data_IF_641921083433
#
_entry.id   IF_641921083433
#
_cell.length_a   1.000
_cell.length_b   1.000
_cell.length_c   1.000
_cell.angle_alpha   90.00
_cell.angle_beta   90.00
_cell.angle_gamma   90.00
#
_symmetry.space_group_name_H-M   'P 1'
#
loop_
_entity.id
_entity.type
_entity.pdbx_description
1 polymer ?
#
# COMPACT_ATOMS: atom_id res chain seq x y z
N UNK A 1 -15.79 32.22 -8.91
CA UNK A 1 -15.50 32.45 -10.74
C UNK A 1 -13.51 32.55 -10.20
N UNK A 2 -12.86 31.75 -9.96
CA UNK A 2 -11.75 32.20 -9.79
C UNK A 2 -10.73 32.70 -11.27
N UNK A 3 -10.17 33.66 -11.49
CA UNK A 3 -8.99 33.74 -12.66
C UNK A 3 -8.10 32.76 -12.60
N UNK A 4 -8.21 31.39 -13.70
CA UNK A 4 -7.06 30.54 -13.83
C UNK A 4 -6.59 31.32 -14.72
N UNK A 5 -5.28 31.97 -14.40
CA UNK A 5 -4.25 32.11 -15.54
C UNK A 5 -3.35 30.87 -15.55
N UNK A 6 -3.32 30.84 -16.75
CA UNK A 6 -2.72 29.60 -17.64
C UNK A 6 -1.17 30.00 -18.02
N UNK A 7 -0.45 29.53 -16.39
CA UNK A 7 1.13 29.18 -16.59
C UNK A 7 1.48 27.82 -17.59
N UNK A 8 2.16 28.18 -18.21
CA UNK A 8 2.43 27.08 -19.11
C UNK A 8 3.26 25.62 -18.11
N UNK A 9 2.56 24.76 -18.13
CA UNK A 9 3.28 23.38 -17.62
C UNK A 9 4.55 23.20 -18.14
N UNK A 10 5.55 23.79 -17.90
CA UNK A 10 6.90 23.25 -18.36
C UNK A 10 7.27 21.65 -17.39
N UNK A 11 7.10 20.86 -18.21
CA UNK A 11 7.94 19.66 -17.95
C UNK A 11 9.50 20.15 -17.57
N UNK A 12 9.54 19.88 -16.59
CA UNK A 12 11.11 20.20 -16.09
C UNK A 12 11.48 18.36 -16.92
N UNK A 13 12.15 18.20 -18.09
CA UNK A 13 12.79 17.24 -18.71
C UNK A 13 13.91 17.94 -18.41
N UNK A 14 14.69 17.86 -17.36
CA UNK A 14 15.90 17.90 -16.64
C UNK A 14 16.37 16.91 -18.04
N UNK A 15 17.40 17.14 -19.13
CA UNK A 15 17.98 16.19 -20.18
C UNK A 15 19.66 15.61 -19.34
N UNK A 16 19.32 15.89 -17.52
CA UNK A 16 20.36 15.40 -16.96
C UNK A 16 19.69 13.63 -16.27
N UNK A 17 21.39 12.50 -16.40
CA UNK A 17 21.09 11.28 -15.78
C UNK A 17 21.44 11.49 -14.43
N UNK A 18 20.73 13.24 -13.78
CA UNK A 18 20.82 13.09 -12.44
C UNK A 18 19.59 12.28 -11.57
N UNK A 19 19.89 11.86 -10.67
CA UNK A 19 18.68 11.20 -9.94
C UNK A 19 18.12 11.92 -9.21
N UNK A 20 16.84 11.84 -9.71
CA UNK A 20 15.81 12.92 -8.77
C UNK A 20 15.17 12.35 -7.82
N UNK A 21 15.89 13.12 -6.55
CA UNK A 21 15.81 13.24 -5.18
C UNK A 21 14.47 13.37 -4.64
N UNK A 22 13.47 12.15 -4.38
CA UNK A 22 12.55 12.60 -3.85
C UNK A 22 12.19 13.44 -2.66
N UNK A 23 11.84 14.76 -2.04
CA UNK A 23 11.51 14.88 -1.15
C UNK A 23 10.81 14.42 0.28
N UNK A 24 11.84 14.45 1.48
CA UNK A 24 11.28 13.56 2.31
C UNK A 24 10.65 15.08 3.21
N UNK A 25 9.69 14.47 3.27
CA UNK A 25 8.74 15.70 4.94
C UNK A 25 8.90 14.86 5.83
N UNK A 26 9.92 15.11 7.43
CA UNK A 26 10.15 14.57 7.86
C UNK A 26 9.32 15.56 9.32
N UNK A 27 8.65 16.88 9.15
CA UNK A 27 7.87 17.27 10.19
C UNK A 27 6.53 17.73 9.67
N UNK A 28 5.46 17.25 10.13
CA UNK A 28 4.02 17.66 10.01
C UNK A 28 3.95 19.13 9.60
N UNK A 29 3.58 19.56 8.46
CA UNK A 29 2.96 20.98 8.19
C UNK A 29 1.54 21.17 7.97
N UNK A 30 1.09 22.31 7.68
CA UNK A 30 -0.21 22.30 7.21
C UNK A 30 -0.86 21.91 6.16
N UNK A 31 -2.44 21.70 6.45
CA UNK A 31 -3.30 21.00 5.16
C UNK A 31 -2.52 21.89 4.09
N UNK A 32 -2.77 23.38 3.77
CA UNK A 32 -2.55 24.49 3.33
C UNK A 32 -0.79 24.41 2.56
N UNK A 33 -0.15 24.45 3.41
CA UNK A 33 1.14 24.54 3.33
C UNK A 33 1.47 23.01 2.25
N UNK A 34 1.14 21.74 2.74
CA UNK A 34 0.88 20.92 1.54
C UNK A 34 0.70 20.48 0.43
N UNK A 35 -0.99 21.12 0.64
CA UNK A 35 -1.39 20.99 -0.61
C UNK A 35 -0.74 22.08 -2.32
N UNK A 36 -0.20 22.86 -1.45
CA UNK A 36 0.15 23.89 -2.08
C UNK A 36 1.81 23.85 -2.59
N UNK A 37 2.31 22.81 -2.10
CA UNK A 37 3.18 22.62 -2.18
C UNK A 37 3.57 21.67 -2.89
N UNK A 38 2.83 20.46 -2.88
CA UNK A 38 2.94 18.85 -3.25
C UNK A 38 1.81 18.62 -3.73
N UNK A 39 0.23 18.95 -3.79
CA UNK A 39 -0.85 18.23 -4.43
C UNK A 39 -1.12 19.18 -5.49
N UNK A 40 -1.12 20.10 -5.73
CA UNK A 40 -1.47 21.19 -6.97
C UNK A 40 -0.54 21.65 -7.72
N UNK A 41 0.78 21.45 -7.41
CA UNK A 41 2.02 21.56 -8.16
C UNK A 41 2.08 19.79 -9.09
N UNK A 42 1.96 19.09 -8.28
CA UNK A 42 1.35 17.14 -8.44
C UNK A 42 3.14 17.06 -8.37
N UNK A 43 3.89 17.42 -7.34
CA UNK A 43 5.43 16.92 -7.24
C UNK A 43 5.21 15.49 -5.99
N UNK A 44 5.96 14.45 -5.77
CA UNK A 44 6.11 13.38 -5.26
C UNK A 44 6.75 13.77 -4.16
N UNK A 45 6.86 13.08 -2.72
CA UNK A 45 7.30 13.63 -1.65
C UNK A 45 7.33 12.00 -1.41
N UNK A 46 7.87 11.80 -0.14
CA UNK A 46 7.87 10.82 0.77
C UNK A 46 7.59 11.09 2.59
N UNK A 47 6.65 10.71 2.84
CA UNK A 47 6.30 10.92 4.25
C UNK A 47 7.41 10.41 4.83
N UNK A 48 7.80 10.81 6.29
CA UNK A 48 8.47 10.13 7.18
C UNK A 48 7.76 8.78 7.71
N UNK A 49 8.96 8.19 8.05
CA UNK A 49 7.87 6.61 9.55
C UNK A 49 7.12 7.63 10.47
N UNK A 50 7.20 8.76 11.36
CA UNK A 50 6.44 9.45 11.54
C UNK A 50 5.02 9.36 11.57
N UNK A 51 4.52 9.91 10.76
CA UNK A 51 3.42 10.00 10.19
C UNK A 51 2.40 8.43 10.37
N UNK A 52 3.05 7.70 10.32
CA UNK A 52 2.73 6.29 10.66
C UNK A 52 2.71 5.29 11.87
N UNK A 53 3.85 6.14 12.90
CA UNK A 53 4.23 4.96 14.04
C UNK A 53 3.16 4.74 14.93
N UNK A 54 2.01 5.47 15.03
CA UNK A 54 0.21 5.04 16.04
C UNK A 54 0.24 4.01 15.18
N UNK A 55 -0.06 3.52 13.60
CA UNK A 55 -0.56 2.79 13.35
C UNK A 55 -0.75 1.15 13.86
N UNK A 56 -1.91 0.52 13.88
CA UNK A 56 -1.66 -0.74 14.61
C UNK A 56 -1.26 -1.78 13.55
N UNK A 57 -1.21 -1.96 12.31
CA UNK A 57 -0.30 -2.40 11.47
C UNK A 57 0.78 -2.55 11.66
N UNK A 58 1.66 -1.48 11.56
CA UNK A 58 3.12 -1.38 11.77
C UNK A 58 3.72 -1.86 13.16
N UNK A 59 2.82 -1.97 14.50
CA UNK A 59 2.63 -1.95 15.57
C UNK A 59 2.44 -3.72 16.09
N UNK A 60 1.31 -4.42 15.23
CA UNK A 60 1.60 -5.85 15.12
C UNK A 60 1.60 -6.59 14.35
N UNK A 61 1.73 -6.23 12.69
CA UNK A 61 1.59 -6.80 11.99
C UNK A 61 3.31 -7.13 11.26
N UNK A 62 4.34 -6.34 12.59
CA UNK A 62 5.58 -6.50 12.11
C UNK A 62 6.63 -6.30 13.03
N UNK A 63 7.51 -6.79 13.52
CA UNK A 63 8.57 -7.61 14.75
C UNK A 63 9.47 -6.49 15.30
N UNK A 64 10.32 -6.11 15.49
CA UNK A 64 11.11 -5.29 16.23
C UNK A 64 11.79 -4.87 14.91
N UNK A 65 12.58 -6.10 13.83
CA UNK A 65 13.51 -6.48 13.25
C UNK A 65 12.81 -5.75 11.66
N UNK A 66 11.26 -5.12 11.61
CA UNK A 66 10.88 -4.83 10.63
C UNK A 66 10.39 -5.97 9.56
N UNK A 67 10.41 -7.17 10.17
CA UNK A 67 10.44 -8.65 9.19
C UNK A 67 8.51 -8.89 9.65
N UNK A 68 8.13 -9.37 8.96
CA UNK A 68 6.69 -9.75 9.21
C UNK A 68 5.99 -10.54 10.56
N UNK A 69 5.13 -10.23 11.48
CA UNK A 69 4.70 -11.13 12.22
C UNK A 69 3.90 -12.15 11.72
N UNK A 70 4.37 -13.18 10.87
CA UNK A 70 3.95 -14.43 10.21
C UNK A 70 2.97 -15.23 11.20
N UNK A 71 3.07 -15.30 12.60
CA UNK A 71 2.63 -15.74 13.66
C UNK A 71 1.41 -14.91 14.01
N UNK A 72 0.97 -14.19 14.28
CA UNK A 72 -0.08 -12.74 14.09
C UNK A 72 -0.86 -12.82 13.07
N UNK A 73 -0.40 -12.65 12.13
CA UNK A 73 -1.05 -12.45 10.84
C UNK A 73 -1.84 -13.88 10.42
N UNK A 74 -1.36 -14.97 11.14
CA UNK A 74 -2.06 -15.94 11.21
C UNK A 74 -3.13 -16.43 11.54
N UNK A 75 -2.89 -16.58 12.86
CA UNK A 75 -3.95 -16.17 14.33
C UNK A 75 -4.89 -15.63 13.82
N UNK A 76 -4.64 -14.45 13.81
CA UNK A 76 -5.53 -13.19 13.84
C UNK A 76 -6.79 -12.80 12.27
N UNK A 77 -6.16 -13.10 11.32
CA UNK A 77 -6.33 -13.38 9.80
C UNK A 77 -6.64 -14.28 9.01
N UNK A 78 -6.27 -15.69 9.67
CA UNK A 78 -6.14 -16.82 8.97
C UNK A 78 -6.70 -17.23 7.70
N UNK A 79 -8.23 -17.46 8.14
CA UNK A 79 -9.15 -17.81 7.45
C UNK A 79 -9.85 -16.87 6.05
N UNK A 80 -8.83 -15.84 6.72
CA UNK A 80 -9.68 -14.91 5.05
C UNK A 80 -9.00 -15.38 3.65
N UNK A 81 -9.85 -15.01 2.59
CA UNK A 81 -9.65 -15.53 1.48
C UNK A 81 -9.04 -14.15 0.60
N UNK A 82 -7.62 -14.58 0.29
CA UNK A 82 -6.59 -13.05 -0.45
C UNK A 82 -6.62 -13.50 -1.88
N UNK A 83 -6.60 -12.52 -2.77
CA UNK A 83 -5.97 -12.48 -4.06
C UNK A 83 -4.75 -12.41 -4.15
N UNK A 84 -3.44 -13.36 -4.55
CA UNK A 84 -2.66 -13.42 -4.90
C UNK A 84 -2.07 -13.92 -6.01
N UNK A 85 -1.44 -12.59 -6.95
CA UNK A 85 -0.81 -12.67 -7.83
C UNK A 85 0.64 -14.14 -7.69
N UNK A 86 0.97 -14.80 -9.16
CA UNK A 86 2.40 -14.89 -9.40
C UNK A 86 3.12 -14.44 -10.08
N UNK A 87 4.66 -13.72 -9.57
CA UNK A 87 5.10 -13.30 -10.30
C UNK A 87 6.38 -13.80 -11.00
N UNK A 88 6.28 -15.03 -10.96
CA UNK A 88 6.94 -15.95 -12.14
C UNK A 88 6.18 -16.44 -13.45
N UNK A 89 4.72 -15.83 -13.41
CA UNK A 89 3.86 -16.35 -14.69
C UNK A 89 3.37 -15.07 -14.78
N UNK A 90 3.31 -15.07 -16.47
CA UNK A 90 2.81 -14.36 -17.00
C UNK A 90 1.68 -14.95 -17.55
N UNK A 91 0.10 -14.50 -18.08
CA UNK A 91 -0.53 -14.76 -18.52
C UNK A 91 -1.76 -13.71 -19.44
N UNK A 92 -1.28 -13.93 -20.54
CA UNK A 92 -1.93 -12.45 -21.43
C UNK A 92 -1.63 -10.75 -21.01
N UNK A 93 0.07 -10.71 -20.59
CA UNK A 93 0.51 -9.41 -19.79
C UNK A 93 -0.21 -9.10 -18.56
N UNK A 94 -0.36 -10.35 -17.89
CA UNK A 94 -0.88 -10.03 -16.38
C UNK A 94 -0.23 -11.52 -16.06
N UNK A 95 -0.11 -11.30 -14.03
CA UNK A 95 0.04 -12.21 -13.04
C UNK A 95 -1.36 -12.82 -13.55
N UNK A 96 -1.11 -13.76 -13.78
CA UNK A 96 -2.55 -15.09 -13.16
C UNK A 96 -2.82 -14.84 -11.25
N UNK A 97 -3.86 -14.51 -11.32
CA UNK A 97 -4.74 -13.98 -9.87
C UNK A 97 -5.33 -15.61 -9.55
N UNK A 98 -4.85 -16.17 -7.92
CA UNK A 98 -5.26 -16.83 -7.53
C UNK A 98 -5.64 -16.43 -5.83
N UNK A 99 -7.13 -17.21 -5.65
CA UNK A 99 -7.12 -16.77 -3.90
C UNK A 99 -6.94 -18.17 -3.34
N UNK A 100 -6.07 -17.58 -2.02
CA UNK A 100 -5.97 -18.42 -1.00
C UNK A 100 -6.01 -18.23 0.42
N UNK A 101 -5.75 -18.35 1.41
CA UNK A 101 -6.48 -18.10 2.26
C UNK A 101 -4.93 -17.19 3.44
N UNK A 102 -4.61 -16.48 4.05
CA UNK A 102 -3.55 -15.81 4.59
C UNK A 102 -2.78 -16.88 5.35
N UNK A 103 -3.93 -17.67 5.89
CA UNK A 103 -2.92 -18.88 6.34
C UNK A 103 -2.02 -19.54 5.58
N UNK A 104 -2.67 -20.17 4.26
CA UNK A 104 -1.70 -21.15 3.30
C UNK A 104 -0.30 -19.80 2.67
N UNK A 105 -0.95 -18.34 2.87
CA UNK A 105 -0.05 -17.77 2.27
C UNK A 105 0.76 -17.08 3.19
N UNK A 106 0.68 -17.17 4.16
CA UNK A 106 1.68 -16.82 5.77
C UNK A 106 2.91 -18.18 5.35
N UNK A 107 2.29 -19.22 5.36
CA UNK A 107 2.99 -20.38 5.22
C UNK A 107 4.15 -20.50 4.29
N UNK A 108 3.00 -20.20 2.99
CA UNK A 108 4.37 -20.35 2.57
C UNK A 108 5.36 -19.17 2.00
N UNK A 109 5.30 -17.59 2.62
CA UNK A 109 6.32 -16.67 2.55
C UNK A 109 7.52 -17.22 3.70
N UNK A 110 6.74 -17.93 4.65
CA UNK A 110 7.65 -17.84 5.83
C UNK A 110 8.45 -19.55 5.41
N UNK A 111 8.21 -20.57 4.39
CA UNK A 111 9.03 -21.60 4.02
C UNK A 111 9.79 -20.84 2.85
N UNK A 112 9.15 -19.80 1.80
CA UNK A 112 10.07 -19.38 1.03
C UNK A 112 11.12 -18.47 1.43
N UNK A 113 11.26 -18.05 2.67
CA UNK A 113 12.30 -17.36 3.37
C UNK A 113 13.48 -18.32 3.84
N UNK A 114 12.74 -19.01 4.41
CA UNK A 114 13.26 -20.01 5.31
C UNK A 114 14.17 -20.99 3.89
N UNK A 115 13.95 -21.31 3.31
CA UNK A 115 14.82 -22.09 1.91
C UNK A 115 15.44 -20.75 1.09
N UNK A 116 15.83 -19.69 1.35
CA UNK A 116 16.49 -18.83 0.48
C UNK A 116 16.41 -18.03 -0.77
N UNK A 117 14.66 -17.37 -0.87
CA UNK A 117 14.35 -17.42 -1.86
C UNK A 117 14.74 -18.42 -3.34
N UNK A 118 14.13 -19.65 -3.42
CA UNK A 118 14.89 -20.20 -4.85
C UNK A 118 14.41 -19.79 -6.00
N UNK A 119 14.68 -20.04 -6.90
CA UNK A 119 14.14 -19.61 -7.93
C UNK A 119 13.05 -20.22 -8.92
N UNK A 120 13.43 -22.07 -8.67
CA UNK A 120 12.39 -23.00 -8.81
C UNK A 120 11.06 -22.82 -8.23
N UNK A 121 10.82 -22.12 -6.82
CA UNK A 121 9.66 -21.54 -6.24
C UNK A 121 9.00 -20.68 -6.69
N UNK A 122 7.75 -20.88 -6.30
CA UNK A 122 6.38 -19.68 -7.37
C UNK A 122 6.47 -18.61 -6.65
N UNK A 123 7.00 -17.35 -6.85
CA UNK A 123 7.19 -16.27 -6.00
C UNK A 123 5.67 -15.20 -6.12
N UNK A 124 5.16 -15.35 -5.25
CA UNK A 124 3.77 -14.95 -4.99
C UNK A 124 3.65 -13.45 -4.50
N UNK A 125 2.45 -12.87 -4.39
CA UNK A 125 2.41 -11.57 -4.11
C UNK A 125 1.14 -11.38 -4.05
N UNK A 126 0.67 -11.11 -2.68
CA UNK A 126 -0.54 -10.69 -2.03
C UNK A 126 -1.14 -9.43 -2.32
N UNK A 127 -2.28 -9.10 -3.62
CA UNK A 127 -2.13 -7.95 -4.40
C UNK A 127 -3.78 -7.25 -4.23
N UNK A 128 -4.21 -6.28 -4.05
CA UNK A 128 -5.42 -5.58 -3.73
C UNK A 128 -6.07 -5.87 -3.11
N UNK A 129 -5.72 -6.70 -2.13
CA UNK A 129 -6.84 -7.05 -0.74
C UNK A 129 -7.45 -6.10 0.27
N UNK A 130 -8.83 -6.17 0.28
CA UNK A 130 -9.67 -4.90 0.87
C UNK A 130 -9.97 -5.72 2.06
N UNK A 131 -8.94 -5.27 2.88
CA UNK A 131 -8.25 -5.44 4.59
C UNK A 131 -9.62 -4.93 5.31
N UNK A 132 -10.00 -3.36 4.88
CA UNK A 132 -10.56 -2.80 5.50
C UNK A 132 -11.88 -3.24 5.47
N UNK A 133 -12.44 -3.73 4.27
CA UNK A 133 -14.04 -4.42 4.12
C UNK A 133 -13.78 -5.73 5.16
N UNK A 134 -12.79 -6.72 4.95
CA UNK A 134 -13.14 -7.44 5.28
C UNK A 134 -13.11 -7.39 7.05
N UNK A 135 -12.16 -6.39 7.26
CA UNK A 135 -12.49 -6.64 8.92
C UNK A 135 -12.15 -4.91 9.52
N UNK A 136 -13.65 -4.40 9.41
CA UNK A 136 -13.71 -3.26 9.49
C UNK A 136 -13.24 -2.49 11.22
N UNK A 137 -13.33 -3.70 12.04
CA UNK A 137 -13.25 -3.27 13.45
C UNK A 137 -11.95 -3.21 13.84
N UNK A 138 -11.05 -3.93 12.77
CA UNK A 138 -9.91 -4.33 13.65
C UNK A 138 -9.15 -2.62 13.69
N UNK A 139 -8.98 -1.54 12.38
CA UNK A 139 -8.51 -0.58 12.38
C UNK A 139 -7.20 -0.25 12.18
N UNK A 140 -6.50 -1.04 11.02
CA UNK A 140 -5.08 -1.48 10.78
C UNK A 140 -4.45 -0.03 10.50
N UNK A 141 -4.85 1.20 10.35
CA UNK A 141 -4.32 2.46 9.83
C UNK A 141 -5.14 3.52 10.00
N UNK A 142 -4.98 4.67 9.76
CA UNK A 142 -5.45 5.99 9.84
C UNK A 142 -4.93 6.94 8.38
N UNK A 143 -5.75 7.49 8.19
CA UNK A 143 -5.42 8.53 6.93
C UNK A 143 -4.92 9.76 7.02
N UNK A 144 -3.41 9.51 6.82
CA UNK A 144 -2.86 11.01 7.15
C UNK A 144 -3.70 12.26 6.96
N UNK A 145 -4.09 13.40 7.49
CA UNK A 145 -4.89 14.46 7.67
C UNK A 145 -4.58 14.99 5.89
N UNK A 146 -3.70 15.14 5.27
CA UNK A 146 -3.50 15.33 3.86
C UNK A 146 -4.17 14.92 2.53
N UNK A 147 -4.73 13.48 3.00
CA UNK A 147 -5.42 12.39 2.30
C UNK A 147 -6.65 12.23 2.70
N UNK A 148 -7.41 13.00 3.26
CA UNK A 148 -8.64 13.33 4.18
C UNK A 148 -9.50 13.62 2.82
N UNK A 149 -9.71 14.00 2.13
CA UNK A 149 -9.98 14.85 1.02
C UNK A 149 -10.23 13.49 -0.12
N UNK A 150 -11.31 12.28 0.90
CA UNK A 150 -11.36 11.19 -0.19
C UNK A 150 -12.36 10.85 -0.45
N UNK A 151 -13.44 11.30 -0.92
CA UNK A 151 -14.69 11.57 -1.58
C UNK A 151 -15.16 10.23 -2.39
N UNK A 152 -13.82 9.41 -2.90
CA UNK A 152 -14.48 7.76 -3.14
C UNK A 152 -14.23 7.16 -2.53
N UNK A 153 -13.52 6.97 -1.38
CA UNK A 153 -13.90 5.70 0.18
C UNK A 153 -15.21 6.49 1.09
N UNK A 154 -15.40 7.70 1.05
CA UNK A 154 -16.67 8.71 1.52
C UNK A 154 -17.72 8.13 1.03
N UNK A 155 -17.70 8.06 -0.46
CA UNK A 155 -18.97 7.64 -1.28
C UNK A 155 -19.39 6.09 -0.41
N UNK A 156 -18.18 5.60 -1.02
CA UNK A 156 -18.44 3.86 -0.75
C UNK A 156 -18.90 3.28 0.60
N UNK A 157 -18.10 4.19 2.39
CA UNK A 157 -18.60 3.84 3.50
C UNK A 157 -20.10 4.50 3.58
N UNK A 158 -20.52 5.22 3.22
CA UNK A 158 -22.09 5.88 2.89
C UNK A 158 -23.19 4.41 2.50
N UNK A 159 -23.04 3.54 1.75
CA UNK A 159 -23.80 2.32 1.13
C UNK A 159 -23.31 0.71 1.99
N UNK A 160 -24.91 1.06 2.42
CA UNK A 160 -24.96 -0.45 3.24
C UNK A 160 -25.75 -1.56 2.46
N UNK A 161 -25.80 -1.44 0.80
CA UNK A 161 -26.28 -2.53 0.08
C UNK A 161 -24.49 -3.20 -0.91
N UNK A 162 -24.23 -2.35 -1.41
CA UNK A 162 -22.80 -3.09 -2.21
C UNK A 162 -21.80 -2.14 -0.93
N UNK A 163 -20.56 -3.12 -0.73
CA UNK A 163 -19.23 -3.02 -0.08
C UNK A 163 -18.24 -3.13 -0.77
N UNK A 164 -17.76 -1.74 -1.22
CA UNK A 164 -16.72 -2.18 -1.67
C UNK A 164 -15.47 -0.86 -0.95
N UNK A 165 -14.20 -0.46 -1.11
CA UNK A 165 -13.33 0.45 -1.21
C UNK A 165 -12.43 0.74 -2.07
N UNK A 166 -11.30 1.71 -1.83
CA UNK A 166 -9.74 1.80 -2.50
C UNK A 166 -8.94 1.80 -1.34
N UNK A 167 -8.65 0.75 -0.48
CA UNK A 167 -8.14 0.67 0.61
C UNK A 167 -7.71 -0.78 0.97
N UNK A 168 -6.24 -0.94 0.11
CA UNK A 168 -5.65 -2.60 -0.71
C UNK A 168 -4.46 -2.50 0.27
N UNK A 169 -4.53 -3.81 0.70
CA UNK A 169 -3.34 -4.36 1.53
C UNK A 169 -2.56 -4.99 0.25
N UNK A 170 -1.08 -4.89 0.41
CA UNK A 170 0.18 -5.94 -0.51
C UNK A 170 1.11 -6.18 0.32
N UNK A 171 1.25 -7.12 0.22
CA UNK A 171 2.46 -8.54 1.26
C UNK A 171 2.93 -9.41 -0.32
N UNK A 172 4.62 -9.30 0.28
CA UNK A 172 5.09 -10.12 -0.28
C UNK A 172 6.63 -10.59 0.05
N UNK A 173 6.82 -11.39 -0.39
CA UNK A 173 8.35 -11.74 -0.24
C UNK A 173 9.36 -10.81 -0.68
N UNK A 174 10.36 -10.83 -0.74
CA UNK A 174 12.07 -10.56 -1.57
C UNK A 174 11.80 -10.93 -3.21
N UNK A 175 11.44 -9.59 -4.06
CA UNK A 175 11.28 -10.34 -5.56
C UNK A 175 9.78 -10.28 -6.06
N UNK A 176 9.00 -10.22 -5.06
CA UNK A 176 7.46 -9.94 -5.35
C UNK A 176 6.90 -8.44 -6.34
N UNK A 177 6.22 -8.50 -7.04
CA UNK A 177 5.67 -7.06 -7.30
C UNK A 177 4.39 -7.39 -8.20
#
# INVERSE_FOLDING_TARGET
MFPYKNEEIVLLRNNSTELIQIPKIEVKKTYQDFFLKHLLPNYPCILSTDFTKHWKSRKEWCLTDGSPNFEFLHTRFGNACVPVANCNKEKYGSHPKSEMTIHDFMSYWEKYKQTGYPEDMDCLYLKDFHFNREFPDYKAYETPGYFTSDWMNEYWDQRNEIWDDYRFVYMGPKGSW
#
